data_IF_506509728316
#
_entry.id   IF_506509728316
#
_cell.length_a   1.000
_cell.length_b   1.000
_cell.length_c   1.000
_cell.angle_alpha   90.00
_cell.angle_beta   90.00
_cell.angle_gamma   90.00
#
_symmetry.space_group_name_H-M   'P 1'
#
loop_
_entity.id
_entity.type
_entity.pdbx_description
1 polymer ?
#
# COMPACT_ATOMS: atom_id res chain seq x y z
N UNK A 1 -17.22 -10.83 -11.56
CA UNK A 1 -16.84 -9.98 -10.95
C UNK A 1 -15.48 -10.15 -11.64
N UNK A 2 -14.59 -9.35 -12.32
CA UNK A 2 -13.06 -9.69 -12.40
C UNK A 2 -11.99 -8.72 -12.07
N UNK A 3 -11.10 -9.37 -11.51
CA UNK A 3 -10.44 -8.69 -10.87
C UNK A 3 -9.13 -8.44 -11.95
N UNK A 4 -8.91 -6.95 -11.83
CA UNK A 4 -7.79 -7.08 -13.00
C UNK A 4 -6.40 -6.88 -12.20
N UNK A 5 -5.37 -7.37 -13.29
CA UNK A 5 -4.03 -8.10 -13.03
C UNK A 5 -4.14 -9.82 -13.13
N UNK A 6 -2.85 -10.03 -13.49
CA UNK A 6 -2.51 -11.41 -13.33
C UNK A 6 -3.55 -12.23 -12.74
N UNK A 7 -4.06 -13.32 -12.04
CA UNK A 7 -4.85 -14.17 -11.76
C UNK A 7 -4.79 -16.04 -12.28
N UNK A 8 -4.63 -16.54 -10.57
CA UNK A 8 -4.38 -17.99 -11.11
C UNK A 8 -5.97 -18.49 -11.79
N UNK A 9 -5.37 -19.41 -12.44
CA UNK A 9 -6.68 -20.52 -13.24
C UNK A 9 -7.65 -20.69 -12.30
N UNK A 10 -7.44 -20.64 -10.82
CA UNK A 10 -8.72 -21.38 -10.17
C UNK A 10 -9.95 -19.92 -10.06
N UNK A 11 -9.16 -18.76 -9.96
CA UNK A 11 -10.22 -17.83 -9.79
C UNK A 11 -11.10 -17.71 -11.56
N UNK A 12 -10.90 -17.49 -12.08
CA UNK A 12 -11.44 -17.41 -13.23
C UNK A 12 -12.55 -18.85 -13.53
N UNK A 13 -12.18 -19.99 -12.52
CA UNK A 13 -13.33 -20.97 -12.61
C UNK A 13 -14.34 -20.93 -11.21
N UNK A 14 -13.85 -20.22 -10.48
CA UNK A 14 -14.56 -19.58 -9.37
C UNK A 14 -15.72 -18.84 -9.89
N UNK A 15 -14.98 -17.37 -10.64
CA UNK A 15 -15.74 -16.87 -11.13
C UNK A 15 -17.03 -16.91 -11.89
N UNK A 16 -16.63 -17.69 -12.88
CA UNK A 16 -17.82 -18.33 -14.08
C UNK A 16 -18.72 -19.41 -13.06
N UNK A 17 -18.16 -19.99 -12.09
CA UNK A 17 -19.51 -20.39 -11.47
C UNK A 17 -20.53 -19.61 -10.83
N UNK A 18 -19.80 -18.34 -10.19
CA UNK A 18 -20.73 -17.45 -9.58
C UNK A 18 -21.50 -16.82 -10.51
N UNK A 19 -20.98 -16.53 -11.90
CA UNK A 19 -21.49 -15.40 -12.78
C UNK A 19 -23.04 -16.33 -13.12
N UNK A 20 -23.31 -17.69 -13.08
CA UNK A 20 -24.39 -18.43 -13.14
C UNK A 20 -25.31 -18.60 -12.07
N UNK A 21 -25.48 -17.78 -10.71
CA UNK A 21 -26.10 -18.06 -9.98
C UNK A 21 -27.09 -17.15 -9.71
N UNK A 22 -26.79 -15.60 -10.24
CA UNK A 22 -28.05 -14.40 -10.29
C UNK A 22 -29.21 -14.76 -10.91
N UNK A 23 -28.82 -15.02 -12.12
CA UNK A 23 -30.19 -15.73 -13.48
C UNK A 23 -31.03 -16.80 -12.48
N UNK A 24 -30.45 -17.36 -11.71
CA UNK A 24 -31.39 -18.25 -10.47
C UNK A 24 -31.91 -17.65 -9.64
N UNK A 25 -31.35 -16.57 -8.96
CA UNK A 25 -31.85 -15.89 -7.57
C UNK A 25 -33.15 -15.33 -8.43
N UNK A 26 -33.14 -14.74 -9.33
CA UNK A 26 -33.85 -14.10 -9.91
C UNK A 26 -35.23 -14.88 -11.02
N UNK A 27 -34.83 -16.15 -11.18
CA UNK A 27 -35.69 -17.09 -11.56
C UNK A 27 -37.82 -17.19 -11.49
N UNK A 28 -38.37 -16.53 -11.76
CA UNK A 28 -39.94 -16.33 -11.56
C UNK A 28 -40.18 -14.94 -10.84
N UNK A 29 -39.25 -14.44 -11.03
CA UNK A 29 -39.10 -12.67 -10.42
C UNK A 29 -39.47 -11.81 -11.61
N UNK A 30 -39.95 -10.90 -11.75
CA UNK A 30 -40.29 -10.32 -12.80
C UNK A 30 -39.77 -8.87 -12.35
N UNK A 31 -38.80 -8.41 -13.48
CA UNK A 31 -38.24 -7.41 -13.47
C UNK A 31 -38.58 -6.03 -12.98
N UNK A 32 -38.34 -4.75 -11.91
CA UNK A 32 -39.52 -4.36 -11.61
C UNK A 32 -39.65 -2.66 -12.76
N UNK A 33 -39.26 -2.66 -13.39
CA UNK A 33 -38.98 -1.74 -14.83
C UNK A 33 -38.72 -2.38 -16.08
N UNK A 34 -38.71 -1.23 -16.87
CA UNK A 34 -38.11 -2.02 -18.43
C UNK A 34 -36.40 -1.80 -18.00
N UNK A 35 -35.51 -2.88 -18.68
CA UNK A 35 -34.25 -3.07 -18.69
C UNK A 35 -33.30 -1.57 -19.20
N UNK A 36 -32.48 -0.91 -18.18
CA UNK A 36 -31.66 0.04 -18.65
C UNK A 36 -30.87 -0.47 -19.69
N UNK A 37 -30.96 0.80 -20.86
CA UNK A 37 -29.58 0.67 -21.64
C UNK A 37 -28.53 1.41 -21.27
N UNK A 38 -27.13 1.31 -21.40
CA UNK A 38 -26.71 2.64 -20.81
C UNK A 38 -25.31 2.36 -22.07
N UNK A 39 -25.31 3.81 -22.69
CA UNK A 39 -24.41 4.14 -23.60
C UNK A 39 -23.04 4.28 -22.89
N UNK A 40 -21.94 4.28 -23.60
CA UNK A 40 -20.55 4.62 -23.02
C UNK A 40 -20.58 5.90 -22.81
N UNK A 41 -19.97 5.70 -21.34
CA UNK A 41 -19.24 6.91 -20.29
C UNK A 41 -21.21 7.17 -19.76
N UNK A 42 -21.95 6.69 -19.62
CA UNK A 42 -22.89 6.79 -19.15
C UNK A 42 -22.95 6.24 -17.41
N UNK A 43 -23.30 7.03 -16.60
CA UNK A 43 -23.03 7.11 -14.84
C UNK A 43 -24.33 5.67 -14.73
N UNK A 44 -23.93 5.18 -14.12
CA UNK A 44 -25.09 4.25 -13.97
C UNK A 44 -25.46 4.40 -12.88
N UNK A 45 -25.02 5.04 -11.52
CA UNK A 45 -25.69 5.65 -10.55
C UNK A 45 -26.53 6.69 -10.62
N UNK A 46 -26.69 7.84 -11.89
CA UNK A 46 -27.50 8.47 -11.97
C UNK A 46 -28.93 7.85 -12.10
N UNK A 47 -29.06 6.73 -12.30
CA UNK A 47 -30.46 5.35 -12.80
C UNK A 47 -30.76 4.77 -11.65
N UNK A 48 -30.09 4.51 -10.50
CA UNK A 48 -29.97 3.88 -9.69
C UNK A 48 -30.93 4.29 -8.67
N UNK A 49 -31.48 3.42 -8.46
CA UNK A 49 -32.63 3.82 -6.51
C UNK A 49 -32.06 2.21 -5.88
N UNK A 50 -32.27 2.60 -4.60
CA UNK A 50 -31.50 2.26 -3.51
C UNK A 50 -32.59 0.96 -2.83
N UNK A 51 -33.75 0.74 -3.02
CA UNK A 51 -34.55 0.06 -2.82
C UNK A 51 -34.92 -0.98 -4.47
N UNK A 52 -33.72 -0.57 -5.57
CA UNK A 52 -33.25 -1.50 -6.02
C UNK A 52 -32.50 -2.26 -6.22
N UNK A 53 -32.28 -3.96 -7.16
CA UNK A 53 -31.05 -4.91 -7.18
C UNK A 53 -30.90 -4.92 -9.13
N UNK A 54 -29.68 -4.70 -9.10
CA UNK A 54 -29.60 -4.76 -11.17
C UNK A 54 -28.89 -5.99 -11.02
N UNK A 55 -29.42 -6.69 -12.27
CA UNK A 55 -28.47 -7.93 -13.40
C UNK A 55 -27.75 -7.62 -13.58
N UNK A 56 -26.65 -7.88 -14.39
CA UNK A 56 -26.07 -7.20 -15.47
C UNK A 56 -26.36 -8.40 -16.51
N UNK A 57 -27.11 -7.77 -17.61
CA UNK A 57 -27.56 -8.99 -18.62
C UNK A 57 -26.74 -9.05 -19.53
N UNK A 58 -26.24 -7.78 -20.25
CA UNK A 58 -24.61 -7.32 -21.15
C UNK A 58 -23.79 -6.71 -20.56
N UNK A 59 -22.71 -6.47 -21.36
CA UNK A 59 -22.06 -5.62 -21.06
C UNK A 59 -21.04 -5.73 -20.02
N UNK A 60 -19.69 -5.18 -20.04
CA UNK A 60 -18.70 -4.80 -18.78
C UNK A 60 -19.20 -3.89 -18.22
N UNK A 61 -18.58 -3.64 -16.59
CA UNK A 61 -19.07 -2.64 -15.62
C UNK A 61 -17.85 -2.32 -14.94
N UNK A 62 -16.89 -1.23 -14.87
CA UNK A 62 -15.72 -0.98 -13.63
C UNK A 62 -16.64 -0.43 -12.71
N UNK A 63 -15.68 -0.92 -11.68
CA UNK A 63 -16.27 -0.10 -10.21
C UNK A 63 -15.03 1.12 -9.71
N UNK A 64 -15.63 1.87 -9.57
CA UNK A 64 -14.31 2.94 -9.35
C UNK A 64 -14.81 3.68 -7.98
N UNK A 65 -13.87 4.03 -7.30
CA UNK A 65 -13.88 4.67 -5.84
C UNK A 65 -12.84 5.49 -5.55
N UNK A 66 -12.42 6.72 -5.75
CA UNK A 66 -11.56 7.65 -5.53
C UNK A 66 -11.10 7.60 -6.80
N UNK A 67 -11.15 7.74 -8.11
CA UNK A 67 -10.82 7.48 -9.49
C UNK A 67 -9.65 6.36 -9.57
N UNK A 68 -9.78 4.88 -8.46
CA UNK A 68 -9.66 3.90 -8.82
C UNK A 68 -10.22 2.79 -9.28
N UNK A 69 -10.12 2.37 -10.25
CA UNK A 69 -11.15 1.01 -10.73
C UNK A 69 -10.38 -0.52 -10.12
N UNK A 70 -11.40 -0.39 -9.38
CA UNK A 70 -11.09 -2.19 -8.38
C UNK A 70 -11.11 -3.18 -8.84
N UNK A 71 -12.42 -3.52 -9.95
CA UNK A 71 -12.60 -4.37 -10.31
C UNK A 71 -13.67 -4.38 -11.45
N UNK A 72 -14.00 -5.48 -12.13
CA UNK A 72 -14.68 -5.10 -13.47
C UNK A 72 -16.26 -5.93 -12.96
N UNK A 73 -17.57 -5.95 -12.74
CA UNK A 73 -18.42 -6.73 -13.31
C UNK A 73 -18.30 -6.65 -14.09
N UNK A 74 -19.71 -8.02 -14.90
CA UNK A 74 -19.80 -8.07 -16.02
C UNK A 74 -21.22 -8.87 -15.95
N UNK A 75 -22.01 -9.86 -17.59
CA UNK A 75 -22.63 -10.38 -17.28
C UNK A 75 -23.10 -11.34 -16.56
N UNK A 76 -24.10 -11.43 -16.04
CA UNK A 76 -24.76 -12.46 -14.69
C UNK A 76 -24.27 -11.45 -13.19
N UNK A 77 -23.64 -10.81 -13.08
CA UNK A 77 -23.30 -10.30 -11.85
C UNK A 77 -24.23 -9.29 -11.44
N UNK A 78 -24.33 -9.57 -9.91
CA UNK A 78 -25.83 -8.16 -9.19
C UNK A 78 -24.77 -7.43 -8.80
N UNK A 79 -25.30 -5.93 -8.85
CA UNK A 79 -25.29 -4.57 -8.43
C UNK A 79 -26.34 -4.31 -7.50
N UNK A 80 -26.17 -3.41 -6.26
CA UNK A 80 -26.98 -3.03 -5.68
C UNK A 80 -27.14 -3.49 -4.34
N UNK A 81 -26.63 -4.84 -4.02
CA UNK A 81 -26.43 -5.23 -2.99
C UNK A 81 -26.47 -4.83 -1.59
N UNK A 82 -25.90 -4.00 -1.00
CA UNK A 82 -24.69 -3.38 -0.30
C UNK A 82 -24.70 -1.84 -0.06
N UNK A 83 -25.92 -1.63 -1.21
CA UNK A 83 -26.57 -0.16 -0.52
C UNK A 83 -27.30 0.59 0.64
N UNK A 84 -27.74 -0.77 0.81
CA UNK A 84 -28.53 -0.85 2.57
C UNK A 84 -27.29 -0.78 3.23
N UNK A 85 -25.85 -0.92 2.99
CA UNK A 85 -25.12 -0.24 4.34
C UNK A 85 -24.69 0.73 4.24
N UNK A 86 -24.55 1.83 5.48
CA UNK A 86 -23.69 2.86 5.40
C UNK A 86 -22.58 3.13 5.09
N UNK A 87 -22.46 3.13 3.37
CA UNK A 87 -20.92 2.34 2.85
C UNK A 87 -21.24 3.92 1.89
N UNK A 88 -19.40 4.36 1.68
CA UNK A 88 -19.28 5.31 0.47
C UNK A 88 -20.39 4.70 -0.87
N UNK A 89 -20.68 5.64 -1.59
CA UNK A 89 -21.06 5.20 -3.16
C UNK A 89 -20.00 5.09 -3.93
N UNK A 90 -20.46 3.50 -4.16
CA UNK A 90 -19.65 2.89 -5.25
C UNK A 90 -20.05 3.88 -7.05
N UNK A 91 -19.07 4.34 -7.80
CA UNK A 91 -19.47 4.43 -9.14
C UNK A 91 -19.19 3.53 -10.07
N UNK A 92 -20.12 3.42 -11.32
CA UNK A 92 -20.01 2.39 -12.27
C UNK A 92 -19.77 2.69 -13.69
N UNK A 93 -18.60 2.63 -13.95
CA UNK A 93 -18.32 3.44 -14.94
C UNK A 93 -17.96 2.70 -16.59
N UNK A 94 -18.81 2.25 -17.96
CA UNK A 94 -18.12 1.66 -19.01
C UNK A 94 -17.99 2.06 -20.08
N UNK A 95 -16.88 1.72 -20.89
CA UNK A 95 -16.82 2.08 -21.96
C UNK A 95 -17.54 1.67 -23.22
N UNK A 96 -18.22 0.06 -22.91
CA UNK A 96 -19.27 -0.16 -23.96
C UNK A 96 -20.40 0.32 -23.46
N UNK A 97 -21.57 -0.42 -24.52
CA UNK A 97 -22.78 -0.64 -23.97
C UNK A 97 -23.28 -1.81 -23.04
N UNK A 98 -23.75 -1.65 -22.07
CA UNK A 98 -24.65 -2.12 -20.98
C UNK A 98 -25.67 -1.77 -20.58
N UNK A 99 -26.17 -3.33 -20.69
CA UNK A 99 -28.10 -3.46 -20.20
C UNK A 99 -27.94 -4.37 -18.81
N UNK A 100 -28.90 -3.40 -18.19
CA UNK A 100 -29.10 -4.14 -16.99
C UNK A 100 -30.40 -4.37 -16.76
N UNK A 101 -30.93 -5.30 -16.14
CA UNK A 101 -32.55 -5.61 -15.38
C UNK A 101 -32.67 -5.37 -13.78
N UNK A 102 -33.62 -4.28 -13.70
CA UNK A 102 -33.81 -3.89 -12.48
C UNK A 102 -35.22 -4.92 -11.86
N UNK A 103 -34.77 -4.99 -10.31
CA UNK A 103 -35.56 -5.99 -9.61
C UNK A 103 -36.01 -4.80 -8.29
N UNK A 104 -37.36 -5.00 -7.64
CA UNK A 104 -37.35 -4.40 -6.31
C UNK A 104 -36.68 -5.47 -6.14
N UNK A 105 -36.05 -5.24 -4.39
CA UNK A 105 -35.61 -5.42 -3.34
C UNK A 105 -35.82 -6.17 -2.58
N UNK A 106 -37.10 -5.92 -2.19
CA UNK A 106 -37.46 -7.11 -1.20
C UNK A 106 -38.04 -7.93 -1.95
N UNK A 107 -39.08 -8.13 -3.28
CA UNK A 107 -38.94 -9.06 -4.04
C UNK A 107 -38.26 -10.05 -4.23
N UNK A 108 -36.71 -9.39 -4.95
CA UNK A 108 -35.60 -10.26 -4.96
C UNK A 108 -35.21 -11.07 -3.69
N UNK A 109 -34.96 -10.55 -2.71
CA UNK A 109 -34.59 -10.71 -1.43
C UNK A 109 -35.56 -12.06 -0.72
N UNK A 110 -37.06 -12.22 -1.51
CA UNK A 110 -37.78 -12.85 -0.79
C UNK A 110 -37.56 -14.18 -1.52
N UNK A 111 -37.64 -14.01 -2.84
CA UNK A 111 -37.31 -14.97 -3.98
C UNK A 111 -35.91 -15.88 -3.69
N UNK A 112 -34.73 -15.35 -3.78
CA UNK A 112 -33.43 -15.63 -3.27
C UNK A 112 -33.30 -16.26 -2.05
N UNK A 113 -34.57 -15.95 -1.16
CA UNK A 113 -34.42 -16.63 0.23
C UNK A 113 -35.57 -17.78 0.28
N UNK A 114 -36.54 -17.84 -0.24
CA UNK A 114 -37.47 -18.89 -0.12
C UNK A 114 -37.67 -19.82 -0.32
N UNK A 115 -36.85 -21.23 -0.91
CA UNK A 115 -36.22 -22.17 -0.62
C UNK A 115 -34.82 -22.44 -0.16
N UNK A 116 -34.23 -23.18 0.40
CA UNK A 116 -33.41 -24.09 1.27
C UNK A 116 -32.14 -23.98 -0.54
N UNK A 117 -32.07 -24.56 -1.17
CA UNK A 117 -31.42 -24.21 -2.76
C UNK A 117 -31.20 -22.70 -3.24
N UNK A 118 -32.29 -22.24 -3.18
CA UNK A 118 -32.43 -20.17 -3.81
C UNK A 118 -31.44 -19.81 -2.41
N UNK A 119 -31.36 -20.03 -1.06
CA UNK A 119 -30.62 -19.36 -0.19
C UNK A 119 -29.56 -20.09 -0.35
N UNK A 120 -29.04 -21.25 -0.22
CA UNK A 120 -27.95 -21.95 -0.49
C UNK A 120 -26.74 -21.09 -1.34
N UNK A 121 -27.64 -20.80 -3.04
CA UNK A 121 -27.17 -20.37 -3.61
C UNK A 121 -26.82 -18.77 -3.60
N UNK A 122 -27.20 -17.87 -2.96
CA UNK A 122 -27.54 -16.76 -2.70
C UNK A 122 -26.04 -16.74 -1.70
N UNK A 123 -25.78 -17.19 -0.56
CA UNK A 123 -25.31 -17.39 0.12
C UNK A 123 -23.27 -17.69 -0.41
N UNK A 124 -23.70 -18.85 -1.40
CA UNK A 124 -22.36 -19.10 -2.38
C UNK A 124 -22.02 -17.91 -3.41
N UNK A 125 -23.05 -16.96 -3.29
CA UNK A 125 -22.36 -16.38 -4.42
C UNK A 125 -22.14 -15.08 -3.13
N UNK A 126 -22.97 -14.74 -2.41
CA UNK A 126 -21.72 -13.75 -1.50
C UNK A 126 -20.79 -13.81 -0.70
N UNK A 127 -20.12 -15.73 -0.48
CA UNK A 127 -19.16 -15.95 -0.04
C UNK A 127 -17.86 -16.10 -1.38
N UNK A 128 -18.53 -16.45 -2.29
CA UNK A 128 -17.75 -16.43 -3.70
C UNK A 128 -17.17 -14.74 -3.97
N UNK A 129 -18.11 -13.81 -3.97
CA UNK A 129 -17.67 -12.67 -3.58
C UNK A 129 -16.44 -12.08 -2.85
N UNK A 130 -16.80 -12.46 -1.87
CA UNK A 130 -15.48 -11.77 -0.37
C UNK A 130 -14.32 -12.61 -1.18
N UNK A 131 -14.73 -13.74 -1.13
CA UNK A 131 -13.12 -14.70 -1.58
C UNK A 131 -12.69 -13.95 -2.77
N UNK A 132 -12.94 -13.55 -3.57
CA UNK A 132 -13.02 -13.15 -5.02
C UNK A 132 -11.96 -11.49 -4.36
N UNK A 133 -12.38 -10.82 -3.46
CA UNK A 133 -12.11 -9.37 -3.21
C UNK A 133 -10.90 -9.39 -2.22
N UNK A 134 -11.11 -10.65 -0.80
CA UNK A 134 -9.73 -11.08 -0.26
C UNK A 134 -8.30 -11.37 -0.70
N UNK A 135 -8.77 -12.24 -2.56
CA UNK A 135 -7.63 -12.76 -2.94
C UNK A 135 -7.31 -11.26 -3.42
N UNK A 136 -7.87 -10.39 -4.34
CA UNK A 136 -7.61 -9.60 -4.77
C UNK A 136 -6.59 -8.04 -3.67
N UNK A 137 -7.24 -8.26 -2.34
CA UNK A 137 -6.53 -7.44 -1.65
C UNK A 137 -5.19 -7.99 -1.21
N UNK A 138 -5.14 -9.45 -0.94
CA UNK A 138 -3.95 -9.57 -0.51
C UNK A 138 -3.16 -9.55 -1.76
N UNK A 139 -2.85 -9.25 -2.83
CA UNK A 139 -2.38 -9.12 -3.98
C UNK A 139 -1.71 -7.54 -4.37
N UNK A 140 -2.67 -7.00 -4.10
CA UNK A 140 -2.75 -5.38 -4.07
C UNK A 140 -2.08 -4.90 -2.70
N UNK A 141 -2.16 -5.43 -1.60
CA UNK A 141 -0.87 -5.27 -0.23
C UNK A 141 0.29 -5.82 -0.89
N UNK A 142 1.46 -4.83 -0.49
CA UNK A 142 2.69 -5.59 -0.27
C UNK A 142 2.77 -6.67 0.61
N UNK A 143 3.48 -7.68 0.82
CA UNK A 143 3.51 -8.23 1.77
C UNK A 143 3.90 -7.51 3.06
N UNK A 144 3.16 -7.39 3.91
CA UNK A 144 3.95 -6.25 4.90
C UNK A 144 5.04 -7.03 5.76
N UNK A 145 5.88 -7.06 5.40
CA UNK A 145 7.02 -7.64 6.12
C UNK A 145 7.01 -6.80 7.86
N UNK A 146 6.37 -7.40 8.70
CA UNK A 146 6.51 -7.03 10.11
C UNK A 146 8.16 -7.27 10.36
N UNK A 147 8.83 -6.05 9.88
CA UNK A 147 10.14 -5.67 10.42
C UNK A 147 10.80 -6.63 10.92
N UNK A 148 12.07 -7.16 11.05
CA UNK A 148 12.64 -8.25 11.93
C UNK A 148 13.52 -7.42 12.57
N UNK A 149 12.95 -6.10 13.14
CA UNK A 149 13.73 -4.91 13.62
C UNK A 149 13.83 -5.51 14.99
N UNK A 150 15.30 -5.75 15.14
CA UNK A 150 15.67 -6.01 16.30
C UNK A 150 16.39 -4.76 17.28
N UNK A 151 16.07 -4.26 18.34
CA UNK A 151 16.62 -3.63 19.11
C UNK A 151 17.95 -4.10 19.57
N UNK A 152 19.07 -3.52 19.68
CA UNK A 152 20.53 -4.21 20.28
C UNK A 152 21.06 -2.45 20.60
N UNK A 153 20.93 -2.95 22.74
CA UNK A 153 22.13 -2.38 23.12
C UNK A 153 23.79 -2.61 23.35
N UNK A 154 24.26 -1.23 22.90
CA UNK A 154 25.84 -1.17 22.69
C UNK A 154 25.99 -0.50 24.38
N UNK A 155 27.05 -0.68 24.92
CA UNK A 155 27.76 -0.20 25.55
C UNK A 155 28.98 1.03 25.17
N UNK A 156 29.08 1.80 26.39
CA UNK A 156 30.06 2.77 25.47
C UNK A 156 31.67 2.68 25.47
N UNK A 157 31.70 2.98 23.98
CA UNK A 157 33.05 2.51 23.32
C UNK A 157 32.85 1.07 22.22
N UNK A 158 31.62 0.63 22.26
CA UNK A 158 31.25 0.38 21.22
C UNK A 158 31.01 0.27 20.48
N UNK A 159 31.53 -0.75 19.28
CA UNK A 159 31.30 -0.33 17.93
C UNK A 159 29.77 -0.90 17.38
N UNK A 160 29.43 0.49 16.67
CA UNK A 160 28.07 -0.07 16.11
C UNK A 160 28.24 -0.23 14.21
N UNK A 161 29.01 0.38 13.92
CA UNK A 161 29.54 0.09 12.73
C UNK A 161 30.74 0.30 12.24
N UNK A 162 31.27 -0.50 11.54
CA UNK A 162 32.58 -0.61 11.61
C UNK A 162 33.01 0.00 9.77
N UNK A 163 33.92 0.87 10.22
CA UNK A 163 34.37 1.39 8.04
C UNK A 163 34.73 0.54 7.78
N UNK A 164 34.46 0.28 6.23
CA UNK A 164 35.21 -0.57 5.56
C UNK A 164 34.18 -1.96 5.25
N UNK A 165 33.08 -2.47 6.71
CA UNK A 165 32.20 -3.57 6.10
C UNK A 165 31.39 -3.33 5.34
N UNK A 166 30.91 -4.58 4.86
CA UNK A 166 29.75 -4.47 3.59
C UNK A 166 28.21 -4.15 4.94
N UNK A 167 26.99 -2.71 3.92
CA UNK A 167 26.46 -2.17 3.92
C UNK A 167 25.21 -3.33 4.01
N UNK A 168 24.96 -4.13 4.91
CA UNK A 168 23.61 -4.68 4.85
C UNK A 168 22.06 -4.07 5.22
N UNK A 169 22.43 -3.17 6.65
CA UNK A 169 21.72 -2.98 7.14
C UNK A 169 21.65 -1.39 7.24
N UNK A 170 20.59 -0.42 8.04
CA UNK A 170 20.69 0.71 8.18
C UNK A 170 20.18 0.82 9.97
N UNK A 171 20.76 1.93 10.97
CA UNK A 171 20.66 1.87 11.90
C UNK A 171 19.95 3.42 12.50
N UNK A 172 18.95 3.34 13.66
CA UNK A 172 18.42 4.47 13.79
C UNK A 172 18.85 4.64 15.67
N UNK A 173 19.27 5.35 15.89
CA UNK A 173 19.73 5.60 17.79
C UNK A 173 18.46 5.48 18.17
N UNK A 174 17.95 5.20 19.16
CA UNK A 174 16.69 5.24 19.70
C UNK A 174 16.48 5.97 21.54
N UNK A 175 17.82 5.66 21.49
CA UNK A 175 18.39 5.88 22.90
C UNK A 175 19.79 6.05 22.79
N UNK A 176 20.86 7.24 23.54
CA UNK A 176 21.77 7.13 24.04
C UNK A 176 22.45 8.28 22.61
N UNK A 177 24.11 8.09 22.73
CA UNK A 177 24.57 8.96 21.65
C UNK A 177 25.33 8.71 21.40
N UNK A 178 26.32 8.37 19.95
CA UNK A 178 27.07 7.54 19.44
C UNK A 178 28.27 8.89 18.73
N UNK A 179 29.28 8.36 18.50
CA UNK A 179 30.36 9.37 17.21
C UNK A 179 30.63 8.58 16.37
N UNK A 180 30.53 9.43 15.42
CA UNK A 180 31.41 8.37 13.90
C UNK A 180 32.91 9.69 13.17
N UNK A 181 33.35 8.36 13.04
CA UNK A 181 35.04 8.52 12.86
C UNK A 181 35.28 7.81 11.66
N UNK A 182 36.12 8.24 10.57
CA UNK A 182 36.82 8.61 9.34
C UNK A 182 38.30 8.26 9.96
N UNK A 183 38.74 6.94 9.30
CA UNK A 183 40.35 6.65 9.25
C UNK A 183 41.01 7.42 10.69
N UNK A 184 40.31 6.97 12.21
CA UNK A 184 40.48 7.04 13.33
C UNK A 184 40.55 9.03 13.63
N UNK A 185 39.80 9.66 12.91
CA UNK A 185 39.13 11.22 12.56
C UNK A 185 38.27 11.04 13.11
N UNK A 186 37.41 12.03 13.92
CA UNK A 186 36.21 12.21 14.50
C UNK A 186 35.72 13.09 13.72
N UNK A 187 34.32 13.07 12.95
CA UNK A 187 33.76 13.65 11.82
C UNK A 187 32.72 13.95 12.19
N UNK A 188 31.89 13.53 13.17
CA UNK A 188 30.23 14.30 13.75
C UNK A 188 30.01 13.53 15.06
N UNK A 189 28.95 13.90 15.90
CA UNK A 189 28.51 13.32 16.44
C UNK A 189 27.06 12.47 16.01
N UNK A 190 26.58 11.73 16.29
CA UNK A 190 25.57 11.08 15.86
C UNK A 190 24.09 11.07 17.13
N UNK A 191 23.30 11.28 16.78
CA UNK A 191 21.88 11.69 18.03
C UNK A 191 21.21 11.05 18.27
N UNK A 192 20.32 11.47 19.07
CA UNK A 192 19.05 10.54 19.16
C UNK A 192 18.00 10.59 18.36
N UNK A 193 17.14 9.43 17.66
CA UNK A 193 16.52 9.66 16.34
C UNK A 193 16.90 9.67 14.86
N UNK A 194 18.62 10.15 15.38
CA UNK A 194 19.48 9.86 13.55
C UNK A 194 19.53 8.36 13.09
N UNK A 195 19.54 8.70 12.29
CA UNK A 195 19.76 7.30 10.73
C UNK A 195 20.92 7.49 10.64
N UNK A 196 21.86 6.48 10.77
CA UNK A 196 23.74 6.05 10.16
C UNK A 196 23.74 4.76 9.66
N UNK A 197 24.12 4.99 8.55
CA UNK A 197 24.52 4.13 7.24
C UNK A 197 23.69 3.81 6.42
N UNK A 198 22.89 4.47 6.20
CA UNK A 198 22.57 4.65 5.18
C UNK A 198 22.61 5.11 3.71
N UNK A 199 23.44 5.52 3.89
CA UNK A 199 24.86 6.48 2.48
C UNK A 199 25.43 4.77 1.92
N UNK A 200 25.86 3.90 2.49
CA UNK A 200 26.69 3.18 2.37
C UNK A 200 25.57 1.79 1.37
N UNK A 201 23.95 1.93 2.10
CA UNK A 201 23.24 1.10 1.42
C UNK A 201 22.63 1.37 -0.18
N UNK A 202 22.33 2.78 -0.11
CA UNK A 202 21.96 3.58 -1.48
C UNK A 202 23.26 3.65 -2.19
N UNK A 203 24.61 4.13 -2.14
CA UNK A 203 25.78 4.15 -3.08
C UNK A 203 26.27 2.67 -3.39
N UNK A 204 26.01 1.88 -2.64
CA UNK A 204 26.26 0.50 -3.02
C UNK A 204 27.77 0.31 -2.46
N UNK A 205 27.84 1.21 -1.76
CA UNK A 205 29.99 1.27 -1.32
C UNK A 205 29.68 0.26 0.11
N UNK A 206 30.92 0.21 0.59
CA UNK A 206 31.18 -0.36 1.68
C UNK A 206 31.28 0.91 2.96
N UNK A 207 30.89 0.37 4.03
CA UNK A 207 31.03 1.17 4.92
C UNK A 207 31.93 2.45 4.71
N UNK A 208 31.66 3.84 5.15
CA UNK A 208 32.45 5.22 4.69
C UNK A 208 33.24 5.65 6.19
N UNK A 209 32.67 5.55 7.30
CA UNK A 209 32.98 5.74 8.51
C UNK A 209 32.60 4.83 9.37
N UNK A 210 33.48 4.43 10.72
CA UNK A 210 33.01 3.54 11.83
C UNK A 210 32.19 4.62 12.98
N UNK A 211 30.92 3.76 13.63
CA UNK A 211 30.08 4.38 14.22
C UNK A 211 30.32 4.12 15.88
N UNK A 212 30.76 4.90 16.79
CA UNK A 212 31.28 4.21 17.78
C UNK A 212 30.27 4.98 19.47
N UNK A 213 29.48 4.07 20.12
CA UNK A 213 28.59 4.33 21.03
C UNK A 213 29.23 4.96 22.43
N UNK A 214 28.88 6.36 22.13
CA UNK A 214 29.57 7.58 23.37
C UNK A 214 29.11 7.08 24.55
N UNK A 215 27.84 6.48 24.48
CA UNK A 215 26.74 6.48 25.79
C UNK A 215 26.80 4.90 25.60
N UNK A 216 25.76 4.40 26.75
CA UNK A 216 24.58 3.71 26.83
C UNK A 216 24.14 3.62 25.26
N UNK A 217 23.88 3.14 24.14
CA UNK A 217 23.29 2.99 22.98
C UNK A 217 21.82 1.41 22.78
N UNK A 218 20.82 2.27 22.82
CA UNK A 218 19.77 1.36 22.14
C UNK A 218 19.49 1.82 20.34
N UNK A 219 19.45 0.02 19.85
CA UNK A 219 19.84 0.76 18.51
C UNK A 219 18.80 0.08 17.54
N UNK A 220 17.83 0.29 16.47
CA UNK A 220 17.39 -0.30 16.09
C UNK A 220 17.62 -0.37 15.20
N UNK A 221 17.75 -2.08 14.28
CA UNK A 221 18.72 -2.29 13.04
C UNK A 221 17.87 -3.03 12.49
N UNK A 222 17.73 -2.37 10.70
CA UNK A 222 16.95 -2.38 9.76
C UNK A 222 18.00 -2.85 8.90
N UNK A 223 17.02 -4.16 7.71
CA UNK A 223 17.49 -4.85 7.13
C UNK A 223 17.79 -3.80 5.48
N UNK A 224 18.51 -3.60 5.01
CA UNK A 224 18.75 -3.10 3.72
C UNK A 224 17.47 -3.04 2.73
N UNK A 225 17.00 -3.56 2.34
CA UNK A 225 15.70 -3.92 1.52
C UNK A 225 13.89 -3.80 2.64
N UNK A 226 14.22 -3.99 4.06
CA UNK A 226 12.91 -3.08 4.53
C UNK A 226 13.20 -1.92 4.72
N UNK A 227 14.54 -0.97 5.01
CA UNK A 227 14.64 -0.18 4.88
C UNK A 227 13.92 1.02 3.79
N UNK A 228 14.41 0.73 2.38
CA UNK A 228 13.63 0.63 1.20
C UNK A 228 11.76 1.00 1.46
N UNK A 229 10.98 0.02 1.72
CA UNK A 229 9.79 -0.30 2.03
C UNK A 229 8.90 0.75 3.50
N UNK A 230 9.81 0.85 4.37
CA UNK A 230 9.94 1.58 5.34
C UNK A 230 9.82 3.29 5.01
N UNK A 231 10.53 3.61 4.52
CA UNK A 231 10.54 4.94 3.60
C UNK A 231 9.38 5.15 2.93
N UNK A 232 8.59 4.12 2.15
CA UNK A 232 7.46 4.31 1.20
C UNK A 232 6.73 4.47 2.30
N UNK A 233 6.54 3.70 2.82
CA UNK A 233 5.22 3.24 4.03
C UNK A 233 4.75 4.56 4.87
N UNK A 234 6.22 4.53 5.51
CA UNK A 234 6.33 5.69 7.00
C UNK A 234 7.16 6.88 6.08
N UNK A 235 6.28 8.37 5.74
CA UNK A 235 6.94 9.49 5.54
C UNK A 235 8.22 10.07 6.41
N UNK A 236 7.89 9.93 7.67
CA UNK A 236 8.51 9.94 9.07
C UNK A 236 10.32 9.69 9.18
N UNK A 237 10.29 8.56 8.51
CA UNK A 237 11.58 7.63 8.63
C UNK A 237 12.56 8.79 7.26
N UNK A 238 11.61 9.00 6.23
CA UNK A 238 12.50 9.88 5.11
C UNK A 238 12.52 11.28 5.73
N UNK A 239 11.49 11.87 6.18
CA UNK A 239 11.90 13.50 6.73
C UNK A 239 13.28 13.34 7.80
N UNK A 240 13.41 12.47 8.48
CA UNK A 240 14.58 12.83 9.52
C UNK A 240 15.58 11.98 9.09
N UNK A 241 15.48 11.20 7.58
CA UNK A 241 16.83 11.34 7.00
C UNK A 241 17.37 12.14 5.81
N UNK A 242 16.10 13.46 6.00
CA UNK A 242 16.32 14.50 5.00
C UNK A 242 16.66 15.29 5.96
N UNK A 243 16.27 15.91 7.33
CA UNK A 243 16.88 16.94 7.83
C UNK A 243 18.06 16.11 8.37
N UNK A 244 18.83 14.86 8.55
CA UNK A 244 20.23 14.35 9.22
C UNK A 244 20.98 14.93 7.91
N UNK A 245 20.91 14.79 6.89
CA UNK A 245 21.96 15.19 5.47
C UNK A 245 21.64 16.48 5.35
N UNK A 246 20.95 17.30 5.88
CA UNK A 246 20.72 18.97 5.34
C UNK A 246 21.66 19.65 6.73
N UNK A 247 21.84 18.58 7.67
CA UNK A 247 22.73 19.28 9.36
C UNK A 247 23.73 19.10 9.28
N UNK A 248 23.87 17.92 8.46
CA UNK A 248 25.33 17.08 7.73
C UNK A 248 26.14 18.22 6.81
N UNK A 249 25.33 18.65 5.64
CA UNK A 249 26.19 19.39 4.65
C UNK A 249 26.40 20.95 5.28
N UNK A 250 25.53 20.82 6.49
CA UNK A 250 25.53 22.59 6.74
C UNK A 250 26.97 22.52 7.41
N UNK A 251 27.24 21.36 8.25
CA UNK A 251 28.12 21.14 9.50
C UNK A 251 29.35 21.17 8.14
N UNK A 252 29.56 20.45 7.41
CA UNK A 252 30.98 20.16 6.01
C UNK A 252 30.65 21.37 5.80
N UNK A 253 30.08 22.32 4.87
CA UNK A 253 29.87 23.58 4.20
C UNK A 253 30.75 24.68 5.21
N UNK A 254 30.00 24.72 6.90
CA UNK A 254 30.91 25.52 7.92
C UNK A 254 32.61 24.92 7.57
N UNK A 255 32.78 23.60 7.71
CA UNK A 255 34.10 23.24 7.71
C UNK A 255 35.14 23.85 6.50
N UNK A 256 34.71 23.47 5.17
CA UNK A 256 35.37 23.73 4.15
C UNK A 256 35.58 25.36 4.27
N UNK A 257 34.55 26.31 4.75
CA UNK A 257 34.76 28.15 4.38
C UNK A 257 36.17 27.97 5.65
N UNK A 258 35.46 27.46 6.61
CA UNK A 258 36.88 27.92 7.10
C UNK A 258 38.49 27.10 7.45
N UNK A 259 38.49 26.11 6.42
CA UNK A 259 39.90 25.66 6.17
C UNK A 259 40.49 26.25 5.00
N UNK A 260 39.25 26.91 3.76
CA UNK A 260 40.08 28.20 2.76
C UNK A 260 40.02 29.29 3.08
N UNK A 261 39.15 30.03 4.52
CA UNK A 261 39.75 31.00 4.97
C UNK A 261 40.78 31.03 5.55
N UNK A 262 41.55 30.39 5.85
CA UNK A 262 42.53 30.03 6.85
C UNK A 262 44.04 29.50 5.87
N UNK A 263 44.08 29.26 4.61
CA UNK A 263 44.25 29.10 3.56
C UNK A 263 44.58 30.90 2.81
N UNK A 264 43.82 31.33 3.10
CA UNK A 264 44.02 33.27 2.01
C UNK A 264 44.29 33.86 3.43
N UNK A 265 45.05 33.97 4.55
CA UNK A 265 45.60 34.81 5.56
C UNK A 265 47.11 34.47 4.66
N UNK A 266 47.68 35.37 4.37
CA UNK A 266 49.53 35.62 3.86
C UNK A 266 50.20 35.85 4.66
N UNK A 267 51.21 34.58 4.83
CA UNK A 267 52.21 34.87 5.44
C UNK A 267 53.13 36.23 5.57
N UNK A 268 52.62 37.34 6.12
CA UNK A 268 53.34 38.98 6.10
C UNK A 268 54.25 38.39 6.87
N UNK A 269 55.88 38.47 6.54
CA UNK A 269 56.71 39.12 6.08
C UNK A 269 57.39 39.45 7.63
N UNK A 270 58.92 38.67 7.56
CA UNK A 270 60.09 38.76 8.30
C UNK A 270 60.47 38.42 9.62
#
# INVERSE_FOLDING_TARGET
MYLIGDQPPYVDQLRQALQAIPARLVSGVAPSRQPLQLSPAALLQDWMRNDEVYLIQRGPLRVVLDQRALFQLGEGDLIGLGRTLDLPTLNYESEADVRVLPYDRETFLAAATATPVQRDALLRYMLGQQSLLAQALIRLKPPVTQPATGFRRYAAGEVIIRQGDSAEHVFVITEGHAEAWVDGCKVGEVCQDEIVGALAVFTHTPRTASVIAKTVCTVLVIPQDQFVSLMETTPRIAHSLIENMARHIDTLNKEVTRLRGAQERPSSGN
#
